data_IF_164806671181
#
_entry.id   IF_164806671181
#
_cell.length_a   1.000
_cell.length_b   1.000
_cell.length_c   1.000
_cell.angle_alpha   90.00
_cell.angle_beta   90.00
_cell.angle_gamma   90.00
#
_symmetry.space_group_name_H-M   'P 1'
#
loop_
_entity.id
_entity.type
_entity.pdbx_description
1 polymer ?
#
# COMPACT_ATOMS: atom_id res chain seq x y z
N UNK A 1 1.94 18.08 -12.21
CA UNK A 1 0.51 17.06 -12.73
C UNK A 1 -0.55 17.42 -11.62
N UNK A 2 -1.51 17.40 -11.65
CA UNK A 2 -2.77 16.90 -10.29
C UNK A 2 -2.42 15.09 -9.93
N UNK A 3 -2.28 14.65 -8.63
CA UNK A 3 -1.75 13.53 -8.49
C UNK A 3 -3.25 12.19 -9.27
N UNK A 4 -4.20 12.95 -8.99
CA UNK A 4 -5.00 12.10 -10.17
C UNK A 4 -5.50 12.90 -11.57
N UNK A 5 -5.43 12.77 -12.48
CA UNK A 5 -5.25 13.56 -13.67
C UNK A 5 -7.06 12.82 -13.74
N UNK A 6 -8.45 13.57 -13.75
CA UNK A 6 -9.99 13.51 -13.52
C UNK A 6 -9.92 13.21 -14.94
N UNK A 7 -9.34 13.66 -16.24
CA UNK A 7 -9.51 13.46 -17.43
C UNK A 7 -8.92 12.08 -17.94
N UNK A 8 -8.35 11.33 -17.23
CA UNK A 8 -7.89 9.69 -17.42
C UNK A 8 -9.12 9.14 -17.84
N UNK A 9 -9.07 8.17 -18.91
CA UNK A 9 -9.42 7.54 -19.51
C UNK A 9 -9.26 6.18 -19.97
N UNK A 10 -10.27 4.91 -19.47
CA UNK A 10 -9.43 3.13 -19.34
C UNK A 10 -9.97 3.49 -20.46
N UNK A 11 -9.01 3.12 -21.22
CA UNK A 11 -9.01 2.37 -22.79
C UNK A 11 -9.80 1.38 -23.55
N UNK A 12 -10.49 0.74 -22.26
CA UNK A 12 -11.97 -0.59 -21.81
C UNK A 12 -13.10 -0.20 -21.62
N UNK A 13 -13.02 1.37 -21.91
CA UNK A 13 -14.44 1.97 -21.33
C UNK A 13 -15.03 1.84 -20.14
N UNK A 14 -14.48 0.95 -19.39
CA UNK A 14 -15.29 0.22 -18.22
C UNK A 14 -14.55 0.85 -16.68
N UNK A 15 -13.30 1.19 -16.92
CA UNK A 15 -13.05 1.86 -15.09
C UNK A 15 -12.90 3.53 -15.43
N UNK A 16 -13.07 4.09 -14.39
CA UNK A 16 -13.06 6.03 -14.01
C UNK A 16 -12.12 6.19 -13.07
N UNK A 17 -11.67 7.36 -13.21
CA UNK A 17 -10.66 7.83 -12.35
C UNK A 17 -12.15 8.24 -11.34
N UNK A 18 -11.56 7.68 -9.52
CA UNK A 18 -12.43 8.12 -8.51
C UNK A 18 -12.34 9.50 -8.05
N UNK A 19 -13.22 10.35 -7.91
CA UNK A 19 -13.53 11.65 -6.85
C UNK A 19 -12.84 11.54 -5.87
N UNK A 20 -11.79 11.90 -5.83
CA UNK A 20 -10.39 12.35 -4.48
C UNK A 20 -10.11 13.43 -4.64
N UNK A 21 -10.37 14.30 -3.57
CA UNK A 21 -9.38 15.29 -3.38
C UNK A 21 -8.11 14.95 -2.54
N UNK A 22 -7.07 15.09 -3.25
CA UNK A 22 -5.56 14.79 -2.97
C UNK A 22 -4.90 16.15 -2.41
N UNK A 23 -4.38 16.34 -1.18
CA UNK A 23 -3.71 17.45 -0.59
C UNK A 23 -2.32 17.28 0.02
N UNK A 24 -1.44 17.08 -0.93
CA UNK A 24 0.34 16.68 -0.45
C UNK A 24 0.78 17.92 -0.29
N UNK A 25 1.18 19.09 0.70
CA UNK A 25 1.66 20.08 1.16
C UNK A 25 2.49 20.01 2.46
N UNK A 26 3.39 21.03 2.24
CA UNK A 26 3.60 21.12 4.31
C UNK A 26 2.48 22.15 4.39
N UNK A 27 2.27 21.50 5.92
CA UNK A 27 1.26 22.39 6.49
C UNK A 27 -0.37 21.78 6.29
N UNK A 28 -0.34 20.77 5.50
CA UNK A 28 -1.46 20.09 5.08
C UNK A 28 -2.21 20.13 6.32
N UNK A 29 -2.16 19.67 7.40
CA UNK A 29 -2.49 20.09 8.70
C UNK A 29 -3.69 21.16 9.36
N UNK A 30 -3.53 22.25 8.31
CA UNK A 30 -4.37 23.16 8.69
C UNK A 30 -5.54 23.26 7.56
N UNK A 31 -5.12 22.59 6.39
CA UNK A 31 -6.19 22.43 5.06
C UNK A 31 -7.18 21.76 5.38
N UNK A 32 -7.18 20.88 6.58
CA UNK A 32 -8.40 19.76 6.61
C UNK A 32 -9.79 20.64 7.17
N UNK A 33 -9.94 21.24 7.92
CA UNK A 33 -11.24 22.15 7.85
C UNK A 33 -11.84 23.18 6.81
N UNK A 34 -10.73 22.86 5.85
CA UNK A 34 -11.51 24.31 4.58
C UNK A 34 -11.69 23.24 3.61
N UNK A 35 -10.76 22.01 3.19
CA UNK A 35 -10.93 20.70 2.44
C UNK A 35 -12.73 20.02 3.11
N UNK A 36 -13.10 19.57 4.35
CA UNK A 36 -13.91 19.57 4.69
C UNK A 36 -15.42 20.71 4.11
N UNK A 37 -15.09 21.92 4.12
CA UNK A 37 -15.96 22.86 3.89
C UNK A 37 -16.10 22.28 2.29
N UNK A 38 -14.98 22.52 1.64
CA UNK A 38 -15.26 22.40 -0.28
C UNK A 38 -16.01 21.35 -0.58
N UNK A 39 -15.48 20.27 0.16
CA UNK A 39 -16.74 18.74 -0.38
C UNK A 39 -17.99 18.81 0.44
N UNK A 40 -18.39 20.08 1.27
CA UNK A 40 -19.72 20.07 1.72
C UNK A 40 -20.00 18.52 3.26
N UNK A 41 -18.59 18.62 3.46
CA UNK A 41 -18.48 17.30 4.64
C UNK A 41 -18.83 18.03 5.87
N UNK A 42 -19.98 17.28 6.55
CA UNK A 42 -20.88 17.92 8.03
C UNK A 42 -20.23 18.37 9.10
N UNK A 43 -20.60 18.84 10.03
CA UNK A 43 -20.11 19.58 10.99
C UNK A 43 -20.21 18.91 12.33
N UNK A 44 -20.06 17.05 12.35
CA UNK A 44 -19.81 16.32 13.50
C UNK A 44 -18.91 15.44 12.91
N UNK A 45 -18.32 15.07 12.87
CA UNK A 45 -16.39 14.82 12.87
C UNK A 45 -16.16 13.81 14.08
N UNK A 46 -15.88 12.38 13.62
CA UNK A 46 -15.18 11.56 14.51
C UNK A 46 -14.15 11.26 13.89
N UNK A 47 -12.90 11.53 14.91
CA UNK A 47 -11.51 11.48 14.51
C UNK A 47 -11.26 10.08 15.14
N UNK A 48 -10.25 9.16 14.22
CA UNK A 48 -9.65 7.77 14.39
C UNK A 48 -8.13 8.24 14.34
N UNK A 49 -7.62 7.83 15.76
CA UNK A 49 -5.97 7.75 15.87
C UNK A 49 -5.67 6.79 16.51
N UNK A 50 -4.18 6.38 16.47
CA UNK A 50 -4.13 5.99 18.01
C UNK A 50 -3.36 6.90 18.59
N UNK A 51 -2.87 6.59 19.96
CA UNK A 51 -2.08 7.40 21.18
C UNK A 51 -0.69 8.05 20.36
N UNK A 52 0.13 7.68 18.98
CA UNK A 52 1.17 8.35 18.81
C UNK A 52 0.58 9.27 17.93
N UNK A 53 -0.17 9.05 17.11
CA UNK A 53 -0.38 9.95 15.84
C UNK A 53 -1.67 10.98 16.30
N UNK A 54 -2.35 10.83 17.34
CA UNK A 54 -3.15 11.74 18.03
C UNK A 54 -2.32 13.01 18.29
N UNK A 55 -1.08 12.46 18.90
CA UNK A 55 -0.12 13.89 19.38
C UNK A 55 0.56 14.53 18.20
N UNK A 56 0.79 13.68 17.22
CA UNK A 56 1.66 13.78 15.84
C UNK A 56 0.70 14.66 15.32
N UNK A 57 -0.43 14.62 15.13
CA UNK A 57 -1.88 15.49 14.02
C UNK A 57 -2.85 15.60 14.75
N UNK A 58 -3.49 14.98 15.15
CA UNK A 58 -5.23 14.37 15.97
C UNK A 58 -5.35 15.62 16.55
N UNK A 59 -4.65 16.42 17.79
CA UNK A 59 -4.74 17.24 18.45
C UNK A 59 -4.83 18.70 17.87
N UNK A 60 -3.72 18.87 16.48
CA UNK A 60 -4.01 20.15 15.72
C UNK A 60 -5.14 20.40 14.92
N UNK A 61 -5.66 18.63 14.40
CA UNK A 61 -6.71 18.54 13.21
C UNK A 61 -8.18 18.93 14.25
N UNK A 62 -8.11 18.40 15.16
CA UNK A 62 -8.94 18.57 16.52
C UNK A 62 -9.83 20.15 17.05
N UNK A 63 -8.41 20.48 17.19
CA UNK A 63 -8.70 21.94 17.35
C UNK A 63 -9.01 22.97 15.98
N UNK A 64 -8.49 22.61 14.97
CA UNK A 64 -8.90 23.20 13.56
C UNK A 64 -10.15 23.21 13.27
N UNK A 65 -10.86 21.71 13.44
CA UNK A 65 -11.96 21.66 13.43
C UNK A 65 -13.27 22.26 14.52
N UNK A 66 -12.76 22.39 15.49
CA UNK A 66 -13.71 22.65 16.43
C UNK A 66 -13.58 24.68 16.53
N UNK A 67 -12.48 25.23 16.13
CA UNK A 67 -12.32 26.40 15.45
C UNK A 67 -13.40 27.23 14.27
N UNK A 68 -14.01 25.82 13.58
CA UNK A 68 -14.44 25.93 12.42
C UNK A 68 -16.13 25.48 13.00
N UNK A 69 -16.45 25.30 14.01
CA UNK A 69 -17.87 25.19 14.64
C UNK A 69 -18.31 23.80 14.79
N UNK A 70 -16.96 22.93 14.32
CA UNK A 70 -17.41 21.39 14.70
C UNK A 70 -17.92 20.77 15.90
N UNK A 71 -18.64 20.03 15.90
CA UNK A 71 -18.39 19.03 17.21
C UNK A 71 -17.46 17.97 16.73
N UNK A 72 -16.83 17.73 17.77
CA UNK A 72 -15.63 16.92 17.24
C UNK A 72 -15.13 15.55 18.44
N UNK A 73 -15.61 14.32 18.33
CA UNK A 73 -15.80 13.46 19.23
C UNK A 73 -13.87 12.93 18.55
N UNK A 74 -13.36 11.94 19.23
CA UNK A 74 -12.10 11.24 18.87
C UNK A 74 -12.57 9.66 19.66
N UNK A 75 -12.04 8.63 18.84
CA UNK A 75 -11.86 7.53 19.39
C UNK A 75 -10.19 7.04 19.06
N UNK A 76 -9.70 6.16 19.92
CA UNK A 76 -8.20 5.70 20.15
C UNK A 76 -8.52 4.42 19.54
N UNK A 77 -7.37 3.76 18.78
CA UNK A 77 -7.07 2.61 17.98
C UNK A 77 -6.31 2.13 18.22
N UNK A 78 -5.51 0.72 18.17
CA UNK A 78 -4.06 0.37 18.46
C UNK A 78 -3.88 -0.62 17.07
N UNK A 79 -4.73 -1.64 17.11
CA UNK A 79 -4.40 -2.49 15.93
C UNK A 79 -5.57 -2.32 14.98
N UNK A 80 -5.20 -2.91 13.73
CA UNK A 80 -6.23 -3.37 12.81
C UNK A 80 -6.83 -4.17 12.80
N UNK A 81 -7.74 -4.91 14.27
CA UNK A 81 -8.55 -5.61 14.39
C UNK A 81 -9.82 -5.76 14.27
N UNK A 82 -10.79 -6.37 14.34
CA UNK A 82 -12.52 -6.61 14.17
C UNK A 82 -12.60 -6.15 15.68
N UNK A 83 -11.86 -6.00 16.57
CA UNK A 83 -12.06 -5.09 18.20
C UNK A 83 -12.35 -3.89 17.81
N UNK A 84 -11.09 -3.25 17.26
CA UNK A 84 -10.76 -1.59 16.77
C UNK A 84 -12.10 -1.47 15.68
N UNK A 85 -12.57 -2.05 14.45
CA UNK A 85 -13.30 -1.33 13.80
C UNK A 85 -15.28 -1.51 14.12
N UNK A 86 -15.34 -2.42 15.20
CA UNK A 86 -16.73 -2.26 16.29
C UNK A 86 -15.99 -1.50 17.29
N UNK A 87 -15.70 -1.09 17.95
CA UNK A 87 -15.28 -0.05 18.36
C UNK A 87 -15.50 1.57 17.78
N UNK A 88 -14.86 1.37 16.69
CA UNK A 88 -15.04 2.74 15.74
C UNK A 88 -16.45 3.22 15.33
N UNK A 89 -16.95 1.66 14.80
CA UNK A 89 -18.26 1.70 14.36
C UNK A 89 -19.14 2.03 15.77
N UNK A 90 -19.15 1.62 16.78
CA UNK A 90 -20.40 1.95 17.89
C UNK A 90 -19.87 3.37 18.30
N UNK A 91 -19.23 3.81 17.75
CA UNK A 91 -18.61 5.37 18.08
C UNK A 91 -19.00 6.55 17.24
N UNK A 92 -19.78 5.85 16.31
CA UNK A 92 -20.21 6.92 14.98
C UNK A 92 -21.65 6.99 15.36
N UNK A 93 -21.54 8.28 14.99
CA UNK A 93 -23.28 9.43 15.34
C UNK A 93 -23.58 9.29 14.15
N UNK A 94 -25.06 9.58 14.09
CA UNK A 94 -25.91 10.37 12.79
C UNK A 94 -25.13 11.60 12.13
N UNK A 95 -24.86 11.37 10.66
CA UNK A 95 -24.10 12.85 10.19
C UNK A 95 -22.69 13.20 10.75
N UNK A 96 -22.20 12.07 11.34
CA UNK A 96 -20.70 12.11 11.42
C UNK A 96 -19.45 11.61 10.12
N UNK A 97 -18.69 12.87 10.17
CA UNK A 97 -17.85 12.64 9.00
C UNK A 97 -16.51 11.96 9.87
N UNK A 98 -16.27 10.78 9.23
CA UNK A 98 -15.20 10.18 10.21
C UNK A 98 -13.40 10.73 9.44
N UNK A 99 -12.30 10.71 10.22
CA UNK A 99 -11.71 11.32 10.24
C UNK A 99 -10.56 10.07 10.53
N UNK A 100 -9.78 9.79 9.62
CA UNK A 100 -9.10 8.54 9.88
C UNK A 100 -7.45 9.65 10.28
N UNK A 101 -6.80 9.35 11.17
CA UNK A 101 -5.62 10.39 11.56
C UNK A 101 -4.24 9.37 11.90
N UNK A 102 -3.97 8.59 10.55
CA UNK A 102 -2.64 8.00 11.30
C UNK A 102 -1.78 7.54 10.12
N UNK A 103 -1.13 6.19 10.59
CA UNK A 103 -0.72 4.85 9.39
C UNK A 103 -1.80 4.04 9.05
N UNK A 104 -1.01 3.26 7.98
CA UNK A 104 -1.97 2.03 7.77
C UNK A 104 -3.15 1.58 8.60
N UNK A 105 -2.73 0.93 9.48
CA UNK A 105 -3.72 0.47 10.50
C UNK A 105 -4.79 1.13 11.02
N UNK A 106 -4.63 2.44 11.03
CA UNK A 106 -5.74 3.40 11.52
C UNK A 106 -6.25 3.62 10.50
N UNK A 107 -5.62 3.96 9.13
CA UNK A 107 -6.54 4.32 8.31
C UNK A 107 -7.45 3.06 7.57
N UNK A 108 -7.04 1.70 7.64
CA UNK A 108 -7.77 0.28 7.80
C UNK A 108 -8.98 0.27 8.40
N UNK A 109 -9.20 0.65 9.30
CA UNK A 109 -9.68 0.40 10.20
C UNK A 109 -11.07 1.82 10.19
N UNK A 110 -10.56 3.05 9.89
CA UNK A 110 -11.64 4.12 9.71
C UNK A 110 -12.16 3.77 8.14
N UNK A 111 -11.56 3.08 7.08
CA UNK A 111 -12.27 3.02 5.93
C UNK A 111 -13.42 1.86 6.12
N UNK A 112 -13.06 0.86 6.89
CA UNK A 112 -13.99 -0.42 6.77
C UNK A 112 -14.85 0.47 7.95
N UNK A 113 -14.91 0.83 8.89
CA UNK A 113 -15.65 1.17 9.94
C UNK A 113 -17.00 2.09 9.24
N UNK A 114 -16.32 3.15 8.37
CA UNK A 114 -17.07 4.13 7.46
C UNK A 114 -17.62 3.08 6.35
N UNK A 115 -17.13 2.43 5.32
CA UNK A 115 -18.02 1.14 4.69
C UNK A 115 -19.39 0.84 5.56
N UNK A 116 -18.88 0.02 7.00
CA UNK A 116 -19.93 -0.74 7.19
C UNK A 116 -21.12 -0.07 7.57
N UNK A 117 -20.67 1.66 7.91
CA UNK A 117 -21.77 2.64 8.38
C UNK A 117 -22.48 3.17 7.26
N UNK A 118 -22.02 3.23 6.29
CA UNK A 118 -22.11 4.00 4.41
C UNK A 118 -21.59 5.96 5.08
N UNK A 119 -20.89 5.88 5.84
CA UNK A 119 -21.03 7.17 6.06
C UNK A 119 -19.32 8.00 5.38
N UNK A 120 -19.36 9.13 4.95
CA UNK A 120 -18.48 9.71 4.69
C UNK A 120 -17.26 9.93 5.27
N UNK A 121 -15.65 9.58 4.35
CA UNK A 121 -14.62 9.74 5.20
C UNK A 121 -13.69 10.64 4.74
N UNK A 122 -12.64 11.00 5.41
CA UNK A 122 -11.33 11.82 4.72
C UNK A 122 -10.41 10.82 6.26
N UNK A 123 -9.04 10.43 4.64
CA UNK A 123 -7.47 9.79 5.28
C UNK A 123 -6.64 11.08 5.50
N UNK A 124 -6.18 11.46 6.31
CA UNK A 124 -4.72 12.11 6.83
C UNK A 124 -3.51 11.33 7.16
N UNK A 125 -3.15 10.83 6.38
CA UNK A 125 -1.66 9.90 6.53
C UNK A 125 -0.43 10.73 7.52
N UNK A 126 -0.58 9.74 8.53
CA UNK A 126 0.89 9.94 9.09
C UNK A 126 2.25 9.53 8.72
N UNK A 127 2.08 8.22 7.88
CA UNK A 127 3.45 7.57 6.95
C UNK A 127 3.03 7.12 5.87
N UNK A 128 3.58 6.79 4.87
CA UNK A 128 4.13 6.18 3.58
C UNK A 128 4.66 4.74 3.31
N UNK A 129 4.72 3.97 4.21
CA UNK A 129 5.19 2.51 4.35
C UNK A 129 4.36 1.72 3.33
N UNK A 130 3.37 2.05 3.02
CA UNK A 130 2.70 1.49 1.58
C UNK A 130 1.70 2.21 1.01
N UNK A 131 0.54 1.73 0.07
CA UNK A 131 -0.19 2.11 -1.41
C UNK A 131 -1.99 2.45 -0.71
N UNK A 132 -1.67 1.94 1.00
CA UNK A 132 -2.99 1.85 1.58
C UNK A 132 -3.63 3.12 1.28
N UNK A 133 -3.21 3.96 2.12
CA UNK A 133 -3.78 5.38 1.52
C UNK A 133 -4.68 5.87 0.61
N UNK A 134 -4.40 5.20 -0.89
CA UNK A 134 -5.18 5.67 -2.47
C UNK A 134 -6.09 4.32 -2.03
N UNK A 135 -5.99 3.35 -1.83
CA UNK A 135 -6.89 2.40 -1.95
C UNK A 135 -8.71 2.32 -1.02
N UNK A 136 -9.49 1.75 -1.83
CA UNK A 136 -10.79 1.58 -1.57
C UNK A 136 -10.44 -0.19 -0.48
N UNK A 137 -9.59 -0.27 0.17
CA UNK A 137 -9.53 -1.91 0.54
C UNK A 137 -9.04 -1.88 1.92
N UNK A 138 -9.15 -2.56 2.99
CA UNK A 138 -8.66 -2.57 4.41
C UNK A 138 -8.58 -3.82 4.34
N UNK A 139 -7.33 -3.70 4.97
CA UNK A 139 -6.62 -5.28 5.63
C UNK A 139 -6.65 -5.02 6.83
N UNK A 140 -7.53 -5.81 7.41
CA UNK A 140 -7.65 -6.12 8.84
C UNK A 140 -7.61 -7.64 9.68
N UNK A 141 -7.21 -7.92 11.12
CA UNK A 141 -6.91 -9.28 11.52
C UNK A 141 -8.20 -9.71 12.16
N UNK A 142 -8.67 -10.86 11.64
CA UNK A 142 -9.89 -11.66 11.53
C UNK A 142 -9.62 -12.92 12.28
N UNK A 143 -9.72 -12.82 13.74
CA UNK A 143 -9.37 -14.33 14.14
C UNK A 143 -8.17 -14.63 14.32
N UNK A 144 -6.82 -13.88 13.88
CA UNK A 144 -5.49 -13.81 14.20
C UNK A 144 -4.87 -14.15 12.49
N UNK A 145 -5.80 -13.90 11.66
CA UNK A 145 -5.77 -13.57 10.25
C UNK A 145 -5.79 -12.61 9.84
N UNK A 146 -5.21 -12.16 8.87
CA UNK A 146 -4.91 -11.08 7.62
C UNK A 146 -6.23 -11.13 6.65
N UNK A 147 -7.21 -10.10 6.72
CA UNK A 147 -8.11 -10.34 5.49
C UNK A 147 -8.82 -9.00 5.14
N UNK A 148 -8.95 -9.22 3.57
CA UNK A 148 -8.93 -7.89 2.71
C UNK A 148 -10.11 -7.99 2.75
N UNK A 149 -10.67 -6.43 3.32
CA UNK A 149 -12.36 -6.16 2.50
C UNK A 149 -12.11 -5.15 1.85
N UNK A 150 -13.64 -4.77 1.05
CA UNK A 150 -13.98 -3.62 0.19
C UNK A 150 -14.38 -2.67 1.42
N UNK A 151 -13.71 -1.17 1.13
CA UNK A 151 -13.83 -0.33 2.39
C UNK A 151 -14.21 1.23 1.52
N UNK A 152 -14.45 1.12 0.44
CA UNK A 152 -15.37 2.13 -0.61
C UNK A 152 -14.18 3.37 -0.92
N UNK A 153 -14.28 4.52 -1.05
CA UNK A 153 -13.53 5.40 -2.08
C UNK A 153 -13.19 6.85 -0.94
N UNK A 154 -12.39 7.09 0.13
CA UNK A 154 -12.45 8.47 0.23
C UNK A 154 -12.59 9.59 0.03
N UNK A 155 -13.21 10.57 0.26
CA UNK A 155 -13.89 11.91 -0.15
C UNK A 155 -12.48 12.76 -0.10
N UNK A 156 -10.92 12.59 0.75
CA UNK A 156 -9.80 13.52 0.38
C UNK A 156 -8.54 12.59 1.20
N UNK A 157 -8.04 12.71 1.15
CA UNK A 157 -6.29 11.82 1.02
C UNK A 157 -5.38 13.28 1.17
N UNK A 158 -5.13 13.47 2.44
CA UNK A 158 -4.60 14.47 3.13
C UNK A 158 -3.14 13.88 3.87
N UNK A 159 -1.80 14.25 3.49
CA UNK A 159 -0.58 14.54 3.42
C UNK A 159 0.56 15.64 4.21
N UNK A 160 0.71 15.84 5.34
CA UNK A 160 1.87 16.98 5.60
C UNK A 160 2.95 16.60 5.62
N UNK A 161 3.71 16.95 4.48
CA UNK A 161 5.28 16.77 4.13
C UNK A 161 6.18 16.91 5.10
N UNK A 162 5.65 18.21 6.18
CA UNK A 162 6.47 17.95 7.35
C UNK A 162 6.08 16.98 8.60
N UNK A 163 4.92 16.45 8.45
CA UNK A 163 5.22 15.30 9.14
C UNK A 163 5.57 14.03 8.73
N UNK A 164 5.14 13.79 7.63
CA UNK A 164 6.58 12.77 6.90
C UNK A 164 7.57 12.72 7.17
N UNK A 165 7.95 14.34 6.72
CA UNK A 165 9.67 14.49 7.05
C UNK A 165 10.39 14.40 8.12
N UNK A 166 9.37 14.16 9.77
CA UNK A 166 9.42 14.16 10.89
C UNK A 166 9.40 12.34 11.25
N UNK A 167 8.71 11.90 10.67
CA UNK A 167 8.54 10.48 10.27
C UNK A 167 9.64 9.36 10.79
N UNK A 168 9.98 8.25 11.20
CA UNK A 168 10.77 7.63 11.10
C UNK A 168 11.60 6.77 9.57
N UNK A 169 13.33 7.29 9.64
CA UNK A 169 13.68 7.44 8.28
C UNK A 169 13.74 5.81 7.58
N UNK A 170 12.65 4.75 8.13
CA UNK A 170 12.78 3.64 7.68
C UNK A 170 11.04 3.65 6.76
N UNK A 171 10.24 4.42 7.10
CA UNK A 171 9.34 4.09 6.34
C UNK A 171 9.47 4.82 4.95
N UNK A 172 9.79 5.21 4.50
CA UNK A 172 9.81 5.90 2.85
C UNK A 172 10.96 4.61 2.01
N UNK A 173 11.74 3.98 2.69
CA UNK A 173 12.29 3.01 2.13
C UNK A 173 11.55 1.93 2.16
N UNK A 174 10.63 1.46 3.16
CA UNK A 174 9.40 0.37 3.15
C UNK A 174 8.37 0.75 1.83
N UNK A 175 8.06 2.01 1.96
CA UNK A 175 6.75 2.57 0.80
C UNK A 175 7.57 1.97 -0.29
N UNK A 176 8.54 2.17 -0.65
CA UNK A 176 9.50 2.19 -2.17
C UNK A 176 9.54 0.58 -2.05
N UNK A 177 10.11 0.27 -1.03
CA UNK A 177 10.25 -1.59 -1.15
C UNK A 177 8.18 -2.30 -1.60
N UNK A 178 7.10 -1.74 -1.07
CA UNK A 178 5.51 -1.81 -1.62
C UNK A 178 5.32 -1.70 -2.92
N UNK A 179 5.82 -0.13 -3.20
CA UNK A 179 5.45 -0.14 -4.90
C UNK A 179 7.06 -0.53 -5.85
N UNK A 180 7.61 -1.26 -5.14
CA UNK A 180 8.56 -2.11 -6.31
C UNK A 180 7.83 -3.39 -6.91
N UNK A 181 6.83 -3.86 -6.21
CA UNK A 181 5.87 -4.79 -6.41
C UNK A 181 5.59 -4.92 -8.07
N UNK A 182 5.13 -3.84 -8.09
CA UNK A 182 4.67 -3.58 -9.34
C UNK A 182 5.41 -4.49 -10.58
N UNK A 183 6.74 -4.56 -10.50
CA UNK A 183 7.27 -4.80 -11.24
C UNK A 183 7.67 -6.39 -11.37
N UNK A 184 6.92 -7.30 -10.58
CA UNK A 184 6.55 -8.33 -10.54
C UNK A 184 4.84 -8.93 -10.83
N UNK A 185 4.31 -7.84 -10.09
CA UNK A 185 2.86 -8.48 -9.77
C UNK A 185 1.82 -8.05 -10.83
N UNK A 186 2.43 -7.08 -12.17
CA UNK A 186 1.96 -6.64 -13.20
C UNK A 186 2.23 -7.80 -14.32
N UNK A 187 3.29 -8.83 -14.03
CA UNK A 187 3.67 -9.91 -14.75
C UNK A 187 2.76 -11.07 -14.27
N UNK A 188 2.55 -11.17 -13.20
CA UNK A 188 1.52 -12.15 -12.50
C UNK A 188 0.31 -11.57 -13.14
N UNK A 189 0.01 -10.89 -13.12
CA UNK A 189 -1.55 -10.45 -13.65
C UNK A 189 -1.64 -10.17 -15.11
N UNK A 190 -1.08 -10.06 -15.98
CA UNK A 190 -0.63 -10.47 -17.27
C UNK A 190 -0.89 -11.76 -17.56
N UNK A 191 0.06 -12.53 -17.03
CA UNK A 191 0.28 -13.95 -17.02
C UNK A 191 -0.83 -14.58 -16.50
N UNK A 192 -1.90 -14.15 -15.62
CA UNK A 192 -2.92 -14.74 -15.46
C UNK A 192 -3.86 -14.65 -16.63
N UNK A 193 -4.09 -13.39 -17.44
CA UNK A 193 -4.94 -13.08 -18.33
C UNK A 193 -4.61 -13.99 -19.66
N UNK A 194 -3.45 -14.00 -19.95
CA UNK A 194 -2.51 -15.01 -20.73
C UNK A 194 -3.23 -16.68 -20.83
N UNK A 195 -2.89 -16.62 -19.66
CA UNK A 195 -2.90 -18.61 -19.01
C UNK A 195 -4.48 -18.88 -19.08
N UNK A 196 -5.03 -18.22 -18.54
CA UNK A 196 -6.37 -18.47 -17.85
C UNK A 196 -8.04 -17.60 -18.17
N UNK A 197 -7.57 -16.51 -18.55
CA UNK A 197 -8.22 -15.13 -19.55
C UNK A 197 -8.78 -14.75 -18.25
N UNK A 198 -8.15 -14.35 -17.60
CA UNK A 198 -8.51 -13.19 -16.06
C UNK A 198 -8.32 -12.07 -16.28
N UNK A 199 -9.66 -11.25 -16.09
CA UNK A 199 -9.67 -9.94 -16.48
C UNK A 199 -8.58 -8.88 -16.42
N UNK A 200 -8.73 -8.03 -16.45
CA UNK A 200 -7.19 -7.28 -17.81
C UNK A 200 -7.58 -6.06 -18.17
N UNK A 201 -6.76 -5.21 -17.47
CA UNK A 201 -6.95 -3.74 -17.95
C UNK A 201 -5.47 -2.83 -18.52
N UNK A 202 -5.12 -2.69 -19.79
CA UNK A 202 -3.87 -1.80 -20.27
C UNK A 202 -4.04 -0.32 -19.08
N UNK A 203 -4.82 0.26 -19.15
CA UNK A 203 -4.73 1.47 -18.75
C UNK A 203 -4.43 1.53 -17.52
N UNK A 204 -4.58 0.29 -16.91
CA UNK A 204 -4.23 0.44 -15.17
C UNK A 204 -3.19 0.17 -14.45
N UNK A 205 -2.65 -1.02 -16.18
CA UNK A 205 -1.02 -1.24 -16.08
C UNK A 205 -0.54 -0.01 -16.14
N UNK A 206 -0.51 0.82 -17.23
CA UNK A 206 0.49 1.89 -17.19
C UNK A 206 -0.29 2.82 -15.64
N UNK A 207 -0.83 3.38 -15.14
CA UNK A 207 -0.76 3.61 -14.27
C UNK A 207 -0.34 3.19 -13.45
N UNK A 208 -0.02 1.95 -13.00
CA UNK A 208 1.27 1.48 -11.96
C UNK A 208 2.56 1.32 -12.60
N UNK A 209 2.57 1.02 -13.74
CA UNK A 209 4.14 1.20 -14.14
C UNK A 209 4.21 2.70 -14.08
N UNK A 210 3.64 4.02 -14.06
CA UNK A 210 4.38 5.34 -14.01
C UNK A 210 4.40 5.63 -12.66
N UNK A 211 3.58 4.83 -11.65
CA UNK A 211 4.25 4.82 -10.12
C UNK A 211 5.10 4.12 -10.05
N UNK A 212 5.69 2.89 -10.77
CA UNK A 212 6.65 2.46 -10.70
C UNK A 212 8.03 3.26 -10.96
N UNK A 213 7.84 3.93 -12.33
CA UNK A 213 8.56 4.39 -13.02
C UNK A 213 9.02 5.82 -12.02
N UNK A 214 8.61 6.65 -11.50
CA UNK A 214 8.20 7.64 -10.64
C UNK A 214 9.73 7.35 -9.46
N UNK A 215 9.18 6.18 -8.91
CA UNK A 215 10.36 5.71 -7.54
C UNK A 215 11.58 5.17 -8.17
N UNK A 216 11.82 4.79 -9.61
CA UNK A 216 12.69 4.41 -10.02
C UNK A 216 13.89 5.70 -10.40
N UNK A 217 13.26 6.80 -10.89
CA UNK A 217 13.56 8.25 -11.30
C UNK A 217 14.08 9.09 -10.33
N UNK A 218 12.86 9.20 -8.90
CA UNK A 218 13.07 10.14 -8.24
C UNK A 218 13.91 9.44 -6.54
N UNK A 219 15.00 8.12 -6.81
CA UNK A 219 15.18 7.00 -5.91
C UNK A 219 16.33 7.97 -5.21
N UNK A 220 17.41 8.91 -6.14
CA UNK A 220 18.05 9.67 -5.10
C UNK A 220 17.60 10.97 -4.51
N UNK A 221 16.31 11.62 -5.12
CA UNK A 221 15.62 12.73 -4.08
C UNK A 221 14.63 11.82 -3.26
N UNK A 222 14.23 10.81 -2.88
CA UNK A 222 13.55 10.26 -1.99
C UNK A 222 14.63 10.03 -0.90
N UNK A 223 16.10 8.99 -1.12
CA UNK A 223 17.10 8.83 -0.49
C UNK A 223 17.55 10.35 0.89
N UNK A 224 17.71 11.39 -0.28
CA UNK A 224 17.69 12.28 0.13
C UNK A 224 16.50 13.14 1.12
N UNK A 225 15.63 12.53 1.04
CA UNK A 225 14.30 13.26 1.53
C UNK A 225 13.84 14.86 1.34
N UNK A 226 14.75 14.97 0.21
CA UNK A 226 13.41 16.19 -0.28
C UNK A 226 12.14 16.66 -0.29
N UNK A 227 12.04 17.46 -0.86
CA UNK A 227 10.33 17.75 -0.57
C UNK A 227 9.97 17.35 -1.65
N UNK A 228 10.37 17.05 -2.56
CA UNK A 228 10.24 16.57 -4.62
C UNK A 228 9.85 15.12 -4.06
N UNK A 229 10.89 14.59 -3.50
CA UNK A 229 11.11 13.31 -3.52
C UNK A 229 10.28 12.67 -2.62
N UNK A 230 9.66 13.57 -1.94
CA UNK A 230 9.00 12.56 -0.65
C UNK A 230 7.83 12.95 -0.99
N UNK A 231 7.15 14.24 -1.70
CA UNK A 231 6.18 14.37 -2.43
C UNK A 231 5.82 13.86 -3.68
N UNK A 232 6.68 13.58 -4.53
CA UNK A 232 6.72 12.31 -5.80
C UNK A 232 6.06 10.98 -5.48
N UNK A 233 6.74 10.33 -3.79
CA UNK A 233 6.65 9.28 -3.80
C UNK A 233 5.25 9.21 -2.84
N UNK A 234 4.78 10.17 -2.52
CA UNK A 234 3.54 10.13 -1.77
C UNK A 234 2.70 10.25 -2.72
N UNK A 235 2.56 10.66 -3.86
CA UNK A 235 1.29 10.94 -4.96
C UNK A 235 1.93 9.36 -5.63
N UNK A 236 2.96 8.78 -5.95
CA UNK A 236 2.98 7.49 -6.33
C UNK A 236 2.49 6.27 -5.60
N UNK A 237 2.69 6.13 -3.88
CA UNK A 237 1.54 5.06 -3.43
C UNK A 237 0.36 6.25 -3.74
N UNK A 238 -0.37 6.80 -3.47
CA UNK A 238 -1.60 7.21 -3.92
C UNK A 238 -1.85 6.77 -5.17
N UNK A 239 -1.53 7.14 -6.02
CA UNK A 239 -1.43 5.98 -7.74
C UNK A 239 -1.80 4.92 -7.74
N UNK A 240 -0.80 3.98 -7.32
CA UNK A 240 -0.70 2.76 -7.08
C UNK A 240 -2.37 2.33 -6.56
N UNK A 241 -2.31 2.77 -5.00
CA UNK A 241 -4.05 2.61 -4.59
C UNK A 241 -5.25 2.70 -4.82
N UNK A 242 -4.65 4.19 -6.11
CA UNK A 242 -6.25 4.28 -6.43
C UNK A 242 -6.44 3.38 -7.91
N UNK A 243 -5.31 2.52 -8.41
CA UNK A 243 -5.16 1.65 -9.54
C UNK A 243 -6.06 0.44 -8.89
N UNK A 244 -6.11 0.35 -7.54
CA UNK A 244 -6.37 -1.18 -6.64
C UNK A 244 -8.30 -0.23 -6.65
N UNK A 245 -8.44 0.62 -6.05
CA UNK A 245 -9.92 1.22 -5.84
C UNK A 245 -10.36 0.86 -7.58
N UNK A 246 -9.86 1.66 -8.55
CA UNK A 246 -10.24 1.70 -9.87
C UNK A 246 -11.03 0.00 -10.09
N UNK A 247 -9.90 -0.29 -9.94
CA UNK A 247 -9.66 -2.28 -10.29
C UNK A 247 -11.13 -3.03 -9.26
N UNK A 248 -11.46 -2.34 -8.71
CA UNK A 248 -12.10 -3.21 -7.38
C UNK A 248 -11.51 -4.03 -6.30
N UNK A 249 -10.03 -4.40 -6.60
CA UNK A 249 -9.44 -5.26 -6.27
C UNK A 249 -8.25 -5.03 -5.99
N UNK A 250 -7.01 -5.62 -5.05
CA UNK A 250 -5.56 -5.36 -4.55
C UNK A 250 -5.17 -5.82 -6.13
N UNK A 251 -5.39 -6.48 -6.76
CA UNK A 251 -4.77 -7.58 -8.48
C UNK A 251 -3.86 -6.58 -9.02
N UNK A 252 -3.79 -5.22 -8.96
CA UNK A 252 -2.83 -4.68 -10.01
C UNK A 252 -1.75 -4.07 -9.16
N UNK A 253 -1.90 -4.56 -7.36
CA UNK A 253 -0.44 -4.29 -7.11
C UNK A 253 -0.17 -5.27 -5.75
N UNK A 254 -1.01 -6.73 -6.13
CA UNK A 254 -0.12 -7.71 -5.58
C UNK A 254 -0.14 -8.84 -6.30
N UNK A 255 0.79 -9.53 -6.59
CA UNK A 255 1.71 -10.76 -6.64
C UNK A 255 1.76 -11.45 -6.16
N UNK A 256 3.24 -12.32 -6.34
CA UNK A 256 3.71 -13.48 -6.28
C UNK A 256 4.52 -12.80 -4.96
N UNK A 257 5.27 -12.32 -4.96
CA UNK A 257 5.83 -11.00 -3.54
C UNK A 257 4.85 -11.13 -2.66
N UNK A 258 3.90 -10.69 -2.43
CA UNK A 258 2.77 -10.59 -1.74
C UNK A 258 2.29 -11.99 -0.96
N UNK A 259 2.08 -13.03 -1.70
CA UNK A 259 2.03 -14.60 -1.01
C UNK A 259 3.29 -14.45 -0.51
N UNK A 260 4.65 -14.08 -0.72
CA UNK A 260 5.90 -14.39 0.31
C UNK A 260 5.59 -13.89 1.59
N UNK A 261 5.45 -12.89 1.04
CA UNK A 261 4.91 -12.10 2.69
C UNK A 261 3.87 -12.25 3.57
N UNK A 262 2.89 -12.59 2.92
CA UNK A 262 1.58 -13.14 3.44
C UNK A 262 1.70 -14.54 4.21
N UNK A 263 2.79 -15.43 3.79
CA UNK A 263 2.90 -16.42 4.26
C UNK A 263 4.11 -16.69 5.50
N UNK A 264 4.80 -15.24 5.34
CA UNK A 264 5.62 -15.06 6.45
C UNK A 264 5.12 -14.49 7.70
N UNK A 265 3.44 -13.10 7.66
CA UNK A 265 2.89 -12.81 8.13
C UNK A 265 2.21 -13.66 8.99
N UNK A 266 1.48 -14.88 8.08
CA UNK A 266 0.80 -15.92 9.09
C UNK A 266 1.67 -16.90 9.70
N UNK A 267 2.77 -17.11 9.41
CA UNK A 267 4.30 -17.88 10.25
C UNK A 267 4.49 -16.50 11.59
N UNK A 268 4.62 -15.32 11.43
CA UNK A 268 4.72 -14.56 12.20
C UNK A 268 3.63 -14.51 13.57
N UNK A 269 2.84 -14.55 13.09
CA UNK A 269 1.16 -14.29 14.07
C UNK A 269 1.22 -15.87 14.88
N UNK A 270 1.31 -16.68 14.07
CA UNK A 270 1.21 -17.91 14.49
C UNK A 270 2.36 -18.29 16.20
N UNK A 271 3.33 -17.36 15.53
CA UNK A 271 4.58 -17.69 16.23
C UNK A 271 4.30 -16.32 17.67
N UNK A 272 3.95 -15.64 17.69
CA UNK A 272 4.06 -14.35 18.29
C UNK A 272 5.11 -13.29 18.17
N UNK A 273 5.77 -13.43 16.94
CA UNK A 273 7.34 -12.80 16.50
C UNK A 273 6.67 -11.61 15.63
N UNK A 274 7.61 -10.99 15.20
CA UNK A 274 7.32 -9.85 13.94
C UNK A 274 8.63 -9.68 13.41
N UNK A 275 8.44 -10.32 12.11
CA UNK A 275 9.44 -9.69 11.13
C UNK A 275 9.50 -7.94 10.82
N UNK A 276 10.27 -7.38 9.45
CA UNK A 276 10.20 -6.04 9.09
C UNK A 276 9.10 -5.81 8.90
N UNK A 277 8.70 -4.34 8.25
CA UNK A 277 7.64 -3.93 7.73
C UNK A 277 6.79 -4.53 6.68
N UNK A 278 5.72 -4.67 6.44
CA UNK A 278 5.23 -4.67 4.88
C UNK A 278 6.33 -4.60 3.48
N UNK A 279 6.34 -3.22 3.33
CA UNK A 279 6.63 -3.05 2.62
C UNK A 279 8.25 -3.44 2.19
N UNK A 280 8.91 -3.61 3.46
CA UNK A 280 10.26 -3.71 3.71
C UNK A 280 10.03 -5.70 3.17
N UNK A 281 9.42 -6.71 3.75
CA UNK A 281 8.79 -7.62 3.33
C UNK A 281 8.97 -7.91 1.65
N UNK A 282 7.35 -6.92 0.75
CA UNK A 282 7.43 -6.83 -0.31
C UNK A 282 8.40 -6.44 -1.47
N UNK A 283 9.70 -5.95 -0.77
CA UNK A 283 10.92 -5.07 -1.84
C UNK A 283 11.53 -6.58 -1.90
N UNK A 284 11.95 -7.05 -0.62
CA UNK A 284 12.50 -8.36 -0.85
C UNK A 284 12.42 -9.40 -2.01
N UNK A 285 10.87 -9.64 -1.37
CA UNK A 285 9.89 -10.51 -1.91
C UNK A 285 9.76 -10.09 -3.86
N UNK A 286 9.88 -8.84 -4.22
CA UNK A 286 10.37 -8.62 -5.33
C UNK A 286 11.24 -8.95 -5.94
N UNK A 287 12.66 -8.69 -5.32
CA UNK A 287 13.52 -9.09 -5.97
C UNK A 287 14.09 -10.82 -6.02
N UNK A 288 13.54 -11.47 -5.51
CA UNK A 288 13.62 -12.79 -5.15
C UNK A 288 12.25 -13.54 -6.44
N UNK A 289 10.92 -12.81 -7.05
CA UNK A 289 9.98 -13.25 -7.89
C UNK A 289 10.46 -12.51 -8.99
N UNK A 290 11.16 -11.56 -8.85
CA UNK A 290 11.41 -10.62 -10.12
C UNK A 290 12.73 -11.94 -11.12
N UNK A 291 13.66 -12.83 -10.01
CA UNK A 291 14.74 -13.18 -10.19
C UNK A 291 14.15 -14.72 -11.10
N UNK A 292 12.93 -14.66 -10.47
CA UNK A 292 12.41 -16.39 -10.77
C UNK A 292 11.27 -16.15 -12.25
N UNK A 293 10.90 -14.83 -12.35
CA UNK A 293 10.39 -14.08 -13.77
C UNK A 293 11.57 -14.50 -14.81
N UNK A 294 12.24 -14.06 -14.27
CA UNK A 294 13.45 -13.74 -15.62
C UNK A 294 13.85 -15.37 -15.84
N UNK A 295 13.77 -16.21 -15.14
CA UNK A 295 14.06 -17.77 -15.30
C UNK A 295 13.52 -18.75 -16.17
N UNK A 296 12.10 -18.50 -15.47
CA UNK A 296 10.81 -19.22 -15.58
C UNK A 296 9.48 -18.31 -16.36
N UNK A 297 9.16 -17.55 -16.49
CA UNK A 297 8.22 -16.94 -17.32
C UNK A 297 7.93 -16.65 -19.14
N UNK A 298 7.85 -17.87 -19.59
CA UNK A 298 8.15 -18.09 -20.97
C UNK A 298 7.51 -16.73 -22.08
N UNK A 299 6.71 -15.76 -21.06
CA UNK A 299 6.06 -14.42 -21.99
C UNK A 299 7.02 -13.65 -22.13
N UNK A 300 7.99 -13.12 -23.21
CA UNK A 300 8.88 -12.32 -23.10
C UNK A 300 8.60 -10.97 -23.53
N UNK A 301 7.46 -10.67 -23.86
CA UNK A 301 6.59 -9.12 -23.94
C UNK A 301 6.92 -8.41 -23.02
N UNK A 302 7.52 -8.78 -22.02
CA UNK A 302 8.11 -8.24 -20.43
C UNK A 302 9.46 -7.83 -20.46
N UNK A 303 10.43 -7.75 -21.81
CA UNK A 303 11.68 -7.18 -21.75
C UNK A 303 11.20 -5.91 -22.68
N UNK A 304 10.09 -5.85 -23.41
CA UNK A 304 9.76 -4.58 -24.05
C UNK A 304 9.55 -3.43 -22.99
N UNK A 305 8.39 -4.12 -22.88
CA UNK A 305 7.41 -3.19 -21.74
C UNK A 305 7.92 -2.63 -19.95
N UNK A 306 8.86 -3.86 -19.77
CA UNK A 306 9.60 -3.77 -18.48
C UNK A 306 10.98 -3.61 -18.75
N UNK A 307 11.59 -2.71 -19.62
CA UNK A 307 12.89 -2.93 -19.70
C UNK A 307 13.79 -2.54 -18.35
N UNK A 308 13.91 -2.12 -17.77
CA UNK A 308 14.70 -1.85 -16.25
C UNK A 308 14.29 -2.17 -14.89
N UNK A 309 13.03 -3.09 -15.08
CA UNK A 309 12.69 -4.14 -13.62
C UNK A 309 12.99 -5.71 -13.79
N UNK A 310 14.51 -5.14 -14.06
CA UNK A 310 15.53 -6.85 -13.33
C UNK A 310 15.92 -6.91 -11.87
N UNK A 311 15.75 -7.83 -11.61
CA UNK A 311 16.08 -8.02 -10.53
C UNK A 311 17.04 -7.65 -9.64
N UNK A 312 18.38 -7.08 -10.38
CA UNK A 312 19.10 -6.41 -10.27
C UNK A 312 19.29 -5.01 -10.27
N UNK A 313 18.22 -4.70 -10.99
CA UNK A 313 17.93 -3.32 -10.82
C UNK A 313 17.13 -3.06 -9.86
N UNK A 314 16.48 -3.32 -9.42
CA UNK A 314 14.80 -3.46 -8.49
C UNK A 314 16.19 -3.88 -6.97
N UNK A 315 17.22 -4.63 -6.63
CA UNK A 315 17.61 -4.61 -5.78
C UNK A 315 18.72 -3.12 -5.52
N UNK A 316 19.39 -2.64 -6.44
CA UNK A 316 20.13 -1.58 -6.50
C UNK A 316 19.49 -0.26 -6.45
N UNK A 317 18.47 0.10 -6.56
CA UNK A 317 17.15 0.84 -6.40
C UNK A 317 17.29 0.81 -4.94
N UNK A 318 16.18 -0.60 -4.38
CA UNK A 318 16.01 -0.89 -3.10
C UNK A 318 17.27 -0.78 -2.37
N UNK A 319 18.55 -0.85 -2.66
CA UNK A 319 19.59 -0.18 -1.52
C UNK A 319 20.22 1.14 -1.92
N UNK A 320 19.98 1.96 -3.03
CA UNK A 320 19.87 3.22 -2.56
C UNK A 320 19.19 3.81 -1.83
N UNK A 321 17.90 3.58 -1.82
CA UNK A 321 16.78 4.63 -1.09
C UNK A 321 17.15 4.04 0.43
N UNK A 322 17.94 2.78 0.69
CA UNK A 322 18.30 2.46 2.26
C UNK A 322 17.24 1.18 2.36
N UNK A 323 16.42 0.75 1.54
CA UNK A 323 15.51 -0.52 2.12
C UNK A 323 16.09 -1.93 1.92
N UNK A 324 15.80 -2.67 3.15
CA UNK A 324 16.82 -3.90 2.90
C UNK A 324 16.71 -4.84 2.16
N UNK A 325 17.39 -5.08 1.54
CA UNK A 325 17.50 -6.03 0.29
C UNK A 325 17.43 -7.83 0.46
N UNK A 326 17.42 -8.08 1.73
CA UNK A 326 18.08 -9.40 2.15
C UNK A 326 17.12 -10.04 3.35
N UNK A 327 16.99 -11.29 3.53
CA UNK A 327 15.93 -11.93 4.53
C UNK A 327 16.20 -11.34 5.84
N UNK A 328 17.32 -11.50 6.10
CA UNK A 328 18.23 -11.72 7.49
C UNK A 328 18.13 -10.18 7.96
N UNK A 329 18.02 -8.85 7.14
CA UNK A 329 18.05 -7.67 7.58
C UNK A 329 16.83 -7.12 8.03
N UNK A 330 15.84 -8.19 7.89
CA UNK A 330 14.56 -8.17 8.55
C UNK A 330 13.85 -8.98 9.91
N UNK A 331 14.93 -9.59 10.22
CA UNK A 331 15.31 -10.57 11.20
C UNK A 331 14.71 -11.86 10.51
N UNK A 332 14.79 -12.32 9.11
CA UNK A 332 13.80 -13.53 8.67
C UNK A 332 15.75 -14.51 8.47
N UNK A 333 15.31 -15.36 9.28
CA UNK A 333 16.65 -16.73 8.58
C UNK A 333 16.54 -16.84 7.20
N UNK A 334 17.58 -17.38 7.01
CA UNK A 334 17.74 -18.24 5.40
C UNK A 334 16.97 -19.28 5.24
N UNK A 335 16.69 -20.54 6.17
CA UNK A 335 16.06 -21.35 5.90
C UNK A 335 14.19 -21.17 5.89
N UNK A 336 14.14 -19.97 6.78
CA UNK A 336 12.57 -19.35 6.86
C UNK A 336 11.96 -18.76 5.36
N UNK A 337 13.19 -18.14 4.86
CA UNK A 337 13.14 -17.23 3.96
C UNK A 337 12.41 -18.57 2.54
N UNK A 338 12.99 -19.61 2.68
CA UNK A 338 13.55 -20.68 1.73
C UNK A 338 11.95 -21.52 1.57
N UNK A 339 11.20 -21.84 2.80
CA UNK A 339 9.87 -22.61 3.08
C UNK A 339 8.57 -21.38 3.04
N UNK A 340 9.08 -19.97 2.92
CA UNK A 340 7.77 -19.45 2.85
C UNK A 340 8.02 -19.12 1.07
N UNK A 341 9.11 -19.09 0.43
CA UNK A 341 9.25 -19.60 -1.09
C UNK A 341 8.77 -20.53 -1.32
N UNK A 342 8.95 -21.87 -1.00
CA UNK A 342 8.28 -22.94 -1.40
C UNK A 342 6.36 -22.86 -1.75
N UNK A 343 6.53 -22.65 -0.38
CA UNK A 343 4.80 -22.48 -0.04
C UNK A 343 4.14 -21.50 0.21
N UNK A 344 4.87 -20.23 -0.65
CA UNK A 344 4.09 -18.79 -0.70
C UNK A 344 2.73 -19.08 -1.53
N UNK A 345 2.71 -20.15 -2.74
CA UNK A 345 1.23 -20.42 -3.91
C UNK A 345 0.30 -21.06 -2.67
N UNK A 346 0.95 -21.52 -1.87
CA UNK A 346 -0.60 -22.08 -1.31
C UNK A 346 -1.00 -21.15 -0.46
N UNK A 347 -1.09 -19.78 -0.36
CA UNK A 347 -2.06 -19.16 0.81
C UNK A 347 -2.89 -18.46 0.03
N UNK A 348 -2.85 -17.96 -1.12
CA UNK A 348 -3.91 -17.52 -2.23
C UNK A 348 -4.13 -18.45 -3.59
N UNK A 349 -4.76 -19.31 -3.53
CA UNK A 349 -4.68 -20.20 -3.95
C UNK A 349 -5.76 -19.53 -5.27
N UNK A 350 -6.58 -17.98 -5.18
CA UNK A 350 -7.75 -17.43 -5.98
C UNK A 350 -6.30 -16.30 -7.24
N UNK A 351 -5.07 -16.26 -6.27
CA UNK A 351 -4.62 -15.29 -7.17
C UNK A 351 -3.46 -15.94 -8.01
N UNK A 352 -3.98 -16.18 -9.20
CA UNK A 352 -2.45 -16.64 -10.18
C UNK A 352 -1.23 -16.05 -10.15
N UNK A 353 0.09 -16.41 -10.34
CA UNK A 353 1.28 -15.80 -10.23
C UNK A 353 1.80 -17.09 -11.31
N UNK A 354 3.18 -16.55 -10.99
CA UNK A 354 4.18 -17.45 -11.68
C UNK A 354 4.55 -18.53 -10.50
N UNK A 355 4.17 -18.77 -9.25
CA UNK A 355 4.09 -19.66 -8.30
C UNK A 355 3.16 -20.55 -8.49
N UNK A 356 2.08 -20.13 -9.44
CA UNK A 356 1.22 -21.30 -9.42
C UNK A 356 1.26 -21.67 -10.75
N UNK A 357 1.95 -21.05 -11.99
CA UNK A 357 2.25 -21.55 -13.54
C UNK A 357 3.43 -22.66 -13.23
N UNK A 358 4.00 -22.38 -12.42
CA UNK A 358 5.49 -23.48 -11.83
C UNK A 358 5.90 -23.17 -10.76
N UNK A 359 4.83 -24.47 -10.21
CA UNK A 359 5.48 -24.34 -8.46
C UNK A 359 7.24 -24.50 -7.96
N UNK A 360 7.73 -24.16 -7.21
CA UNK A 360 8.76 -23.81 -7.00
C UNK A 360 10.01 -25.43 -6.38
N UNK A 361 11.09 -25.98 -7.04
CA UNK A 361 11.67 -27.06 -5.97
C UNK A 361 12.41 -26.50 -5.38
N UNK A 362 12.52 -27.15 -4.92
CA UNK A 362 14.18 -26.49 -3.59
C UNK A 362 15.52 -26.45 -4.55
N UNK A 363 15.84 -27.11 -5.54
CA UNK A 363 17.04 -26.47 -6.44
C UNK A 363 16.95 -25.28 -6.80
N UNK A 364 15.33 -24.92 -7.38
CA UNK A 364 15.18 -23.56 -8.03
C UNK A 364 15.18 -22.83 -6.56
N UNK A 365 14.69 -22.80 -5.44
CA UNK A 365 14.75 -21.80 -4.41
C UNK A 365 16.29 -21.62 -4.37
N UNK A 366 16.85 -22.06 -3.83
CA UNK A 366 18.61 -22.50 -3.70
C UNK A 366 19.41 -21.87 -4.84
N UNK A 367 19.34 -22.18 -6.08
CA UNK A 367 19.31 -21.33 -6.92
C UNK A 367 19.12 -19.77 -7.11
N UNK A 368 18.09 -19.61 -6.92
CA UNK A 368 17.56 -18.13 -6.90
C UNK A 368 18.06 -17.13 -6.24
N UNK A 369 18.03 -17.91 -5.00
CA UNK A 369 18.35 -16.72 -3.32
C UNK A 369 19.88 -16.60 -3.44
N UNK A 370 20.40 -17.89 -3.98
CA UNK A 370 22.61 -17.80 -4.82
C UNK A 370 22.44 -16.63 -5.53
N UNK A 371 21.95 -16.59 -6.57
CA UNK A 371 21.76 -15.80 -7.90
C UNK A 371 21.54 -14.10 -7.07
N UNK A 372 20.52 -14.07 -6.21
CA UNK A 372 20.39 -12.76 -5.66
C UNK A 372 21.25 -12.23 -4.80
N UNK A 373 22.12 -13.72 -4.28
CA UNK A 373 23.10 -12.79 -2.88
C UNK A 373 22.08 -13.25 -1.25
N UNK A 374 21.26 -13.94 -1.24
CA UNK A 374 20.30 -14.26 0.06
C UNK A 374 20.84 -15.77 0.38
#
# INVERSE_FOLDING_TARGET
MAVLDTRWKCSCGKHRMPQIEVCVERGAVQRVSEIRRRLDLGRSCLLVHDANTRRIAGMAIAQSLRNDDCKVSEVIVDRPDETNVEKVVASIGAGDLLIGVGGTSVLDITKLAAHKKNVRYVLFSTGIANNGMGSSIASIYVRGKKETFPAGVADAIIVDLAIIQSAPSWMAPAGVGDLSAEATNLKDWELGHVDNGEPFCESIIELELAALDDIFEEADAIKSRTDEGIKGMVESLIRSGVGMTIWGSSRPASGAEHLWSHWLDHYAEEKGIKFGLHGEQIGIGTIIMAKYHELYNPIWWSRERYPNYQSEAIMAMLRNVGAPTTPSQIGIGRELAREAFLHAWEYRKERYTILHKRHPTRDDVEKIMTEVGM
#
